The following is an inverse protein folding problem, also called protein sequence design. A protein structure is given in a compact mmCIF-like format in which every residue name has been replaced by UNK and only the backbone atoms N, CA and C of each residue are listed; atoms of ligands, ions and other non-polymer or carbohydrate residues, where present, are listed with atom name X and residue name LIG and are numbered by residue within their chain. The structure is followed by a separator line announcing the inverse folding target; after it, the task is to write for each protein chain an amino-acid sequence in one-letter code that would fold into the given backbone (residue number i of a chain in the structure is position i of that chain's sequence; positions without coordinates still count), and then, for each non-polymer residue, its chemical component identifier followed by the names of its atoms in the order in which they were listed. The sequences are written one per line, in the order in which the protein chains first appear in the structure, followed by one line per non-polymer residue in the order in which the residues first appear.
data_IF_898407708254
#
_entry.id   IF_898407708254
#
_cell.length_a   1.000
_cell.length_b   1.000
_cell.length_c   1.000
_cell.angle_alpha   90.00
_cell.angle_beta   90.00
_cell.angle_gamma   90.00
#
_symmetry.space_group_name_H-M   'P 1'
#
loop_
_entity.id
_entity.type
_entity.pdbx_description
1 polymer ?
#
# COMPACT_ATOMS: atom_id res chain seq x y z
N UNK A 1 11.53 17.53 -17.39
CA UNK A 1 10.43 18.57 -16.99
C UNK A 1 9.39 19.03 -18.21
N UNK A 2 8.22 18.58 -17.83
CA UNK A 2 7.10 18.91 -18.64
C UNK A 2 6.69 19.63 -17.48
N UNK A 3 6.16 20.78 -18.03
CA UNK A 3 5.25 21.98 -17.36
C UNK A 3 4.12 21.50 -16.24
N UNK A 4 4.10 21.93 -15.25
CA UNK A 4 3.22 21.38 -14.26
C UNK A 4 1.59 21.74 -14.85
N UNK A 5 1.76 22.56 -15.83
CA UNK A 5 0.55 22.88 -16.47
C UNK A 5 -0.46 21.43 -17.26
N UNK A 6 0.91 20.92 -17.94
CA UNK A 6 0.84 19.41 -19.05
C UNK A 6 0.19 18.11 -18.17
N UNK A 7 0.66 18.08 -16.99
CA UNK A 7 -0.08 17.44 -16.39
C UNK A 7 -1.20 17.38 -15.63
N UNK A 8 -2.15 18.31 -16.48
CA UNK A 8 -3.22 18.94 -16.09
C UNK A 8 -4.46 17.72 -17.25
N UNK A 9 -4.10 17.15 -18.03
CA UNK A 9 -4.65 16.60 -19.63
C UNK A 9 -5.14 15.15 -19.22
N UNK A 10 -4.28 14.49 -18.07
CA UNK A 10 -4.57 13.14 -17.98
C UNK A 10 -4.46 12.33 -16.41
N UNK A 11 -4.94 11.61 -16.41
CA UNK A 11 -4.44 10.39 -14.85
C UNK A 11 -3.32 10.31 -14.59
N UNK A 12 -3.40 11.02 -13.48
CA UNK A 12 -0.97 10.59 -12.95
C UNK A 12 -1.53 10.58 -11.52
N UNK A 13 0.08 9.75 -11.50
CA UNK A 13 0.38 9.26 -9.87
C UNK A 13 1.45 9.68 -9.97
N UNK A 14 1.70 10.75 -8.90
CA UNK A 14 3.05 11.27 -8.38
C UNK A 14 3.36 10.60 -7.29
N UNK A 15 4.63 10.00 -7.21
CA UNK A 15 5.21 9.26 -6.01
C UNK A 15 6.49 10.21 -5.61
N UNK A 16 6.30 10.24 -4.39
CA UNK A 16 7.29 11.03 -3.09
C UNK A 16 7.75 12.36 -4.18
N UNK A 17 7.51 12.73 -4.23
CA UNK A 17 7.37 14.01 -4.80
C UNK A 17 8.56 14.90 -4.08
N UNK A 18 9.77 15.51 -4.83
CA UNK A 18 11.02 16.05 -4.00
C UNK A 18 10.44 17.66 -3.82
N UNK A 19 9.37 18.40 -4.57
CA UNK A 19 9.42 19.42 -4.65
C UNK A 19 7.96 20.09 -4.96
N UNK A 20 7.00 21.35 -4.23
CA UNK A 20 5.96 21.25 -5.12
C UNK A 20 5.60 21.66 -6.46
N UNK A 21 4.50 21.20 -6.77
CA UNK A 21 4.23 21.74 -8.02
C UNK A 21 2.72 21.88 -8.14
N UNK A 22 2.16 22.74 -8.80
CA UNK A 22 0.65 22.76 -8.99
C UNK A 22 -0.09 21.72 -9.12
N UNK A 23 -1.34 21.19 -8.96
CA UNK A 23 -2.30 22.28 -7.69
C UNK A 23 -1.47 21.53 -6.33
N UNK A 24 -0.96 21.12 -5.54
CA UNK A 24 -0.40 20.47 -4.59
C UNK A 24 0.92 21.40 -4.27
N UNK A 25 0.85 21.74 -2.65
CA UNK A 25 2.10 21.81 -1.48
C UNK A 25 2.72 20.59 -0.82
N UNK A 26 3.53 20.35 -1.05
CA UNK A 26 4.22 19.68 -0.15
C UNK A 26 4.70 19.86 1.19
N UNK A 27 4.87 19.44 2.36
CA UNK A 27 5.77 20.00 3.63
C UNK A 27 6.75 19.33 3.63
N UNK A 28 7.67 19.68 4.54
CA UNK A 28 8.84 18.91 4.56
C UNK A 28 8.52 17.55 5.20
N UNK A 29 9.83 16.96 4.67
CA UNK A 29 9.61 14.91 5.35
C UNK A 29 9.72 15.20 6.96
N UNK A 30 8.58 14.35 7.86
CA UNK A 30 8.63 14.25 8.71
C UNK A 30 8.30 13.06 9.38
N UNK A 31 8.62 12.57 10.51
CA UNK A 31 8.26 11.80 11.25
C UNK A 31 7.12 11.71 11.51
N UNK A 32 6.09 10.51 11.39
CA UNK A 32 4.89 10.24 11.23
C UNK A 32 4.71 9.26 12.93
N UNK A 33 4.22 9.93 14.29
CA UNK A 33 3.86 9.25 15.35
C UNK A 33 2.68 8.93 15.78
N UNK A 34 1.84 9.30 14.74
CA UNK A 34 -0.17 8.75 15.00
C UNK A 34 -0.24 7.89 13.90
N UNK A 35 -1.53 7.24 14.61
CA UNK A 35 -2.09 6.32 14.21
C UNK A 35 -2.62 7.13 12.31
N UNK A 36 -2.60 5.98 11.55
CA UNK A 36 -2.94 6.61 10.42
C UNK A 36 -4.57 6.19 10.54
N UNK A 37 -5.30 7.31 9.41
CA UNK A 37 -6.89 7.20 9.42
C UNK A 37 -7.01 7.31 7.74
N UNK A 38 -8.08 6.31 7.62
CA UNK A 38 -8.33 5.98 5.82
C UNK A 38 -9.63 6.86 5.74
N UNK A 39 -9.88 7.50 4.80
CA UNK A 39 -11.05 7.67 4.26
C UNK A 39 -11.92 6.47 2.91
N UNK A 40 -12.68 5.93 4.54
CA UNK A 40 -13.41 4.67 3.82
C UNK A 40 -14.40 5.01 2.68
N UNK A 41 -14.56 6.08 2.04
CA UNK A 41 -15.50 6.40 1.01
C UNK A 41 -14.52 6.47 -0.08
N UNK A 42 -12.70 6.09 -0.36
CA UNK A 42 -11.86 5.57 -1.51
C UNK A 42 -11.61 4.21 -1.90
N UNK A 43 -12.61 4.26 -3.14
CA UNK A 43 -12.13 3.09 -4.05
C UNK A 43 -10.90 2.22 -4.06
N UNK A 44 -10.11 3.63 -3.97
CA UNK A 44 -8.58 3.04 -3.95
C UNK A 44 -8.18 2.38 -2.35
N UNK A 45 -8.73 2.22 -1.49
CA UNK A 45 -8.21 1.66 -0.21
C UNK A 45 -9.20 0.44 -0.01
N UNK A 46 -10.05 0.25 -1.12
CA UNK A 46 -11.26 -1.29 -1.05
C UNK A 46 -10.49 -2.24 -0.55
N UNK A 47 -10.09 -3.25 0.73
CA UNK A 47 -9.96 -4.49 1.06
C UNK A 47 -8.63 -4.22 1.86
N UNK A 48 -8.25 -2.49 2.30
CA UNK A 48 -7.00 -2.73 3.01
C UNK A 48 -7.49 -1.21 4.21
N UNK A 49 -6.93 -1.88 4.74
CA UNK A 49 -7.03 -1.61 6.29
C UNK A 49 -5.57 -1.06 6.77
N UNK A 50 -6.24 0.43 7.48
CA UNK A 50 -5.23 0.87 8.23
C UNK A 50 -4.16 0.13 9.14
N UNK A 51 -4.43 -0.85 9.35
CA UNK A 51 -3.28 -1.89 10.34
C UNK A 51 -2.46 -2.84 9.43
N UNK A 52 -3.08 -2.86 8.24
CA UNK A 52 -2.20 -3.28 7.23
C UNK A 52 -0.54 -2.99 7.17
N UNK A 53 -0.30 -1.83 7.17
CA UNK A 53 1.13 -1.18 7.06
C UNK A 53 1.23 -0.32 8.21
N UNK A 54 2.36 0.43 8.72
CA UNK A 54 3.05 1.59 8.94
C UNK A 54 3.65 2.32 8.06
N UNK A 55 3.19 3.76 8.27
CA UNK A 55 4.22 4.64 7.51
C UNK A 55 5.20 5.80 8.97
N UNK A 56 6.20 5.60 8.46
CA UNK A 56 7.07 6.31 9.38
C UNK A 56 8.00 7.47 9.31
N UNK A 57 7.25 7.65 7.93
CA UNK A 57 7.96 9.19 7.74
C UNK A 57 7.25 9.51 6.26
N UNK A 58 6.98 10.91 6.09
CA UNK A 58 6.06 11.27 4.99
C UNK A 58 5.88 12.53 4.92
N UNK A 59 5.61 13.12 3.89
CA UNK A 59 6.07 14.74 3.21
C UNK A 59 4.56 15.15 3.46
N UNK A 60 3.83 15.90 4.25
CA UNK A 60 2.58 16.30 4.35
C UNK A 60 2.00 16.84 3.36
N UNK A 61 0.73 16.58 2.22
CA UNK A 61 0.24 17.20 1.14
C UNK A 61 -0.77 17.72 1.51
N UNK A 62 -0.77 18.91 1.19
CA UNK A 62 -1.83 20.11 0.83
C UNK A 62 -2.13 20.61 -0.54
N UNK A 63 -3.50 21.10 -0.71
CA UNK A 63 -4.10 21.56 -2.19
C UNK A 63 -3.85 23.03 -1.72
N UNK A 64 -3.61 23.41 -3.17
CA UNK A 64 -3.38 24.90 -3.36
C UNK A 64 -5.10 25.87 -2.78
N UNK A 65 -4.90 26.74 -2.40
CA UNK A 65 -6.12 27.01 -1.11
C UNK A 65 -6.96 27.49 -2.67
N UNK A 66 -7.20 27.95 -3.62
CA UNK A 66 -7.84 28.26 -5.37
C UNK A 66 -8.31 26.39 -5.68
N UNK A 67 -7.62 25.73 -4.94
CA UNK A 67 -7.74 24.24 -5.93
C UNK A 67 -8.85 23.19 -4.46
N UNK A 68 -8.65 23.95 -3.38
CA UNK A 68 -9.14 22.80 -2.53
C UNK A 68 -10.31 22.38 -2.16
N UNK A 69 -11.28 22.54 -2.95
CA UNK A 69 -12.34 22.07 -3.27
C UNK A 69 -12.49 20.70 -4.08
N UNK A 70 -11.79 20.33 -4.52
CA UNK A 70 -10.96 19.45 -5.83
C UNK A 70 -9.85 18.42 -4.80
N UNK A 71 -9.80 19.04 -3.64
CA UNK A 71 -8.72 17.79 -3.16
C UNK A 71 -9.24 16.89 -1.82
N UNK A 72 -8.70 15.77 -1.59
CA UNK A 72 -9.62 14.67 -0.95
C UNK A 72 -8.03 13.90 0.05
N UNK A 73 -7.71 14.45 1.56
CA UNK A 73 -7.52 13.15 1.87
C UNK A 73 -8.05 11.33 1.76
N UNK A 74 -6.84 10.86 1.24
CA UNK A 74 -7.57 8.88 1.31
C UNK A 74 -6.77 8.59 1.90
N UNK A 75 -5.37 8.85 2.51
CA UNK A 75 -4.49 8.14 4.14
C UNK A 75 -4.13 9.86 4.62
N UNK A 76 -4.53 10.02 5.85
CA UNK A 76 -3.93 11.02 7.00
C UNK A 76 -2.98 9.98 8.33
N UNK A 77 -2.45 11.21 8.62
CA UNK A 77 -1.81 10.43 10.49
C UNK A 77 -1.97 12.21 11.12
N UNK A 78 -2.77 12.34 11.88
CA UNK A 78 -2.86 13.30 12.85
C UNK A 78 -4.02 14.39 11.96
N UNK A 79 -4.40 14.01 11.36
CA UNK A 79 -5.25 15.18 10.17
C UNK A 79 -4.28 15.33 9.26
N UNK A 80 -2.84 15.28 9.17
CA UNK A 80 -2.13 15.24 7.98
C UNK A 80 -2.17 14.35 6.91
N UNK A 81 -2.95 14.97 5.57
CA UNK A 81 -2.40 14.03 4.58
C UNK A 81 -1.46 13.38 4.11
N UNK A 82 -1.32 11.96 3.83
CA UNK A 82 -0.26 11.65 3.28
C UNK A 82 -0.25 10.71 2.23
N UNK A 83 -1.40 10.38 1.71
CA UNK A 83 -1.88 9.84 0.09
C UNK A 83 -3.57 10.90 0.21
N UNK A 84 -3.19 12.05 -1.06
CA UNK A 84 -3.99 12.17 -1.18
C UNK A 84 -4.62 12.41 -2.84
N UNK A 85 -5.60 13.02 -2.87
CA UNK A 85 -6.36 13.45 -4.62
C UNK A 85 -6.51 14.29 -4.79
N UNK A 86 -6.37 14.69 -5.94
CA UNK A 86 -7.04 16.17 -6.65
C UNK A 86 -7.78 15.51 -8.05
N UNK A 87 -9.34 15.71 -7.74
CA UNK A 87 -10.23 15.54 -9.00
C UNK A 87 -10.78 16.64 -9.31
N UNK A 88 -10.76 16.68 -10.74
CA UNK A 88 -11.31 18.31 -11.34
C UNK A 88 -12.01 17.80 -12.50
N UNK A 89 -13.67 17.03 -12.68
CA UNK A 89 -14.06 16.67 -13.94
C UNK A 89 -13.65 15.31 -14.05
N UNK A 90 -12.79 14.88 -15.34
CA UNK A 90 -12.48 13.46 -15.56
C UNK A 90 -10.98 13.26 -15.17
N UNK A 91 -10.59 13.93 -14.58
CA UNK A 91 -9.03 14.61 -14.27
C UNK A 91 -8.70 13.95 -12.99
N UNK A 92 -7.93 13.17 -12.91
CA UNK A 92 -7.44 12.51 -11.47
C UNK A 92 -5.62 12.48 -11.40
N UNK A 93 -5.87 13.10 -10.09
CA UNK A 93 -3.70 13.68 -9.82
C UNK A 93 -4.05 12.92 -8.26
N UNK A 94 -3.36 11.59 -8.28
CA UNK A 94 -3.36 10.79 -7.15
C UNK A 94 -1.84 11.20 -6.50
N UNK A 95 -1.58 11.91 -5.23
CA UNK A 95 0.06 11.89 -4.77
C UNK A 95 -0.06 11.24 -3.76
N UNK A 96 1.12 10.34 -3.34
CA UNK A 96 1.74 9.57 -1.99
C UNK A 96 2.83 10.58 -1.73
N UNK A 97 2.52 10.72 -0.74
CA UNK A 97 3.76 11.37 0.15
C UNK A 97 4.66 11.05 1.06
N UNK A 98 5.35 9.67 0.26
CA UNK A 98 5.72 8.96 1.03
C UNK A 98 6.37 7.56 -0.39
N UNK A 99 7.70 7.17 0.32
CA UNK A 99 7.74 6.36 -1.06
C UNK A 99 7.07 4.50 -0.51
N UNK A 100 6.50 4.34 -0.96
CA UNK A 100 5.92 3.19 -0.87
C UNK A 100 6.83 1.72 -0.82
N UNK A 101 8.08 1.74 -1.73
CA UNK A 101 8.99 0.97 -1.68
C UNK A 101 9.72 0.85 -0.42
N UNK A 102 9.98 -0.49 0.82
CA UNK A 102 10.76 -0.36 1.80
C UNK A 102 12.50 -0.55 1.39
N UNK A 103 12.77 -0.68 0.03
CA UNK A 103 14.05 -0.92 0.08
C UNK A 103 14.77 -0.37 -0.10
N UNK A 104 14.12 1.55 -0.49
CA UNK A 104 14.95 2.28 -0.93
C UNK A 104 15.27 2.47 0.68
N UNK A 105 16.76 3.26 1.07
CA UNK A 105 17.31 3.67 1.96
C UNK A 105 16.90 4.63 3.03
N UNK A 106 15.55 5.41 2.46
CA UNK A 106 14.78 6.56 3.03
C UNK A 106 13.73 5.69 4.21
N UNK A 107 13.21 4.03 4.19
CA UNK A 107 13.16 3.19 5.21
C UNK A 107 11.45 3.74 5.44
N UNK A 108 11.01 4.62 4.44
CA UNK A 108 9.51 6.14 4.69
C UNK A 108 8.07 5.01 5.24
N UNK A 109 8.38 3.32 4.73
CA UNK A 109 7.23 2.86 5.12
C UNK A 109 7.39 1.01 4.87
N UNK A 110 6.48 -0.16 5.59
CA UNK A 110 6.74 -1.26 5.36
C UNK A 110 5.56 -1.96 4.67
N UNK A 111 5.18 -1.21 3.96
CA UNK A 111 3.96 -1.49 2.55
C UNK A 111 4.11 -2.15 1.82
N UNK A 112 5.49 -2.17 1.18
CA UNK A 112 5.43 -3.09 0.37
C UNK A 112 5.88 -4.51 0.72
N UNK A 113 6.21 -5.10 1.88
CA UNK A 113 5.99 -5.68 2.25
C UNK A 113 4.84 -6.67 3.06
N UNK A 114 3.93 -5.56 3.14
CA UNK A 114 2.13 -6.08 3.08
C UNK A 114 1.19 -6.49 2.54
N UNK A 115 0.62 -7.39 2.67
CA UNK A 115 -0.79 -7.91 1.27
C UNK A 115 -1.57 -6.50 0.76
N UNK A 116 -1.37 -5.75 1.69
CA UNK A 116 -2.18 -4.67 1.15
C UNK A 116 -1.47 -3.84 -0.06
N UNK A 117 -0.16 -3.79 -0.30
CA UNK A 117 0.43 -3.39 -1.14
C UNK A 117 0.00 -3.87 -3.10
N UNK A 118 -0.02 -5.00 -3.16
CA UNK A 118 -0.51 -5.46 -4.37
C UNK A 118 -1.90 -4.95 -4.68
N UNK A 119 -3.27 -5.13 -3.44
CA UNK A 119 -4.10 -4.44 -3.82
C UNK A 119 -4.56 -3.16 -3.87
N UNK A 120 -3.24 -2.39 -3.46
CA UNK A 120 -3.55 -1.10 -3.32
C UNK A 120 -3.51 -0.59 -5.18
N UNK A 121 -2.19 -0.85 -5.40
CA UNK A 121 -2.00 -0.89 -7.13
C UNK A 121 -3.02 -1.76 -7.81
N UNK A 122 -3.54 -2.48 -7.29
CA UNK A 122 -5.11 -2.92 -8.42
C UNK A 122 -5.97 -2.00 -8.31
N UNK A 123 -5.87 -1.67 -7.39
CA UNK A 123 -7.60 -0.84 -7.08
C UNK A 123 -6.71 0.53 -7.85
N UNK A 124 -5.52 1.04 -7.64
CA UNK A 124 -5.17 2.20 -8.33
C UNK A 124 -5.59 2.11 -9.93
N UNK A 125 -4.76 1.25 -10.48
CA UNK A 125 -4.82 0.72 -12.17
C UNK A 125 -6.67 1.12 -12.39
N UNK A 126 -7.48 0.11 -11.81
CA UNK A 126 -8.60 0.24 -11.99
C UNK A 126 -9.23 1.88 -11.76
N UNK A 127 -8.64 2.54 -11.17
CA UNK A 127 -9.00 3.87 -10.64
C UNK A 127 -9.01 4.57 -11.72
N UNK A 128 -7.47 4.38 -12.31
CA UNK A 128 -7.26 5.53 -12.97
C UNK A 128 -7.47 5.05 -14.62
N UNK A 129 -8.09 3.73 -15.12
CA UNK A 129 -8.53 3.17 -15.91
C UNK A 129 -9.94 4.09 -16.29
N UNK A 130 -10.26 4.99 -17.09
CA UNK A 130 -11.48 5.35 -17.27
C UNK A 130 -12.19 4.18 -17.88
N UNK A 131 -13.55 4.09 -17.22
CA UNK A 131 -14.56 3.47 -17.78
C UNK A 131 -14.28 3.13 -18.72
N UNK A 132 -14.71 2.31 -20.01
CA UNK A 132 -14.49 2.20 -20.88
C UNK A 132 -16.07 1.93 -21.56
N UNK A 133 -16.79 3.04 -22.08
CA UNK A 133 -18.21 3.70 -22.45
C UNK A 133 -18.62 2.00 -22.98
N UNK A 134 -18.52 1.17 -23.04
CA UNK A 134 -19.34 0.10 -23.41
C UNK A 134 -19.17 -1.26 -22.58
N UNK A 135 -19.50 -0.67 -21.29
CA UNK A 135 -19.69 -1.73 -20.27
C UNK A 135 -18.67 -3.23 -20.20
N UNK A 136 -17.10 -2.81 -21.08
CA UNK A 136 -16.63 -4.01 -20.80
C UNK A 136 -15.91 -3.47 -19.43
N UNK A 137 -16.10 -4.80 -18.79
CA UNK A 137 -15.76 -5.04 -17.22
C UNK A 137 -13.90 -4.95 -17.67
N UNK A 138 -13.48 -4.31 -16.36
CA UNK A 138 -11.82 -3.76 -16.20
C UNK A 138 -10.86 -4.65 -16.64
N UNK A 139 -10.15 -4.70 -17.51
CA UNK A 139 -8.78 -5.28 -18.34
C UNK A 139 -8.03 -6.69 -17.16
N UNK A 140 -7.76 -5.83 -16.16
CA UNK A 140 -7.64 -6.40 -15.02
C UNK A 140 -8.84 -6.76 -14.04
N UNK A 141 -8.97 -7.86 -14.16
CA UNK A 141 -9.60 -8.46 -12.85
C UNK A 141 -8.58 -9.71 -11.91
N UNK A 142 -8.83 -9.43 -10.66
CA UNK A 142 -8.23 -9.68 -8.92
C UNK A 142 -9.62 -11.23 -9.53
N UNK A 143 -8.39 -12.25 -9.58
CA UNK A 143 -8.94 -13.74 -9.42
C UNK A 143 -8.46 -14.65 -8.28
N UNK A 144 -8.94 -15.87 -7.69
CA UNK A 144 -8.08 -16.37 -6.93
C UNK A 144 -8.36 -17.76 -7.34
N UNK A 145 -6.68 -18.18 -6.66
CA UNK A 145 -7.10 -19.86 -7.50
C UNK A 145 -7.68 -20.49 -7.13
N UNK A 146 -8.21 -21.59 -7.98
CA UNK A 146 -9.21 -22.74 -7.67
C UNK A 146 -10.44 -21.87 -7.37
N UNK A 147 -10.73 -20.90 -7.88
CA UNK A 147 -11.81 -20.40 -7.83
C UNK A 147 -12.56 -19.71 -9.43
N UNK A 148 -13.68 -20.33 -9.77
CA UNK A 148 -14.13 -19.98 -10.97
C UNK A 148 -14.49 -18.41 -11.43
N UNK A 149 -13.55 -18.13 -12.46
CA UNK A 149 -13.81 -16.88 -12.95
C UNK A 149 -14.37 -16.51 -13.84
N UNK A 150 -15.50 -15.80 -14.08
CA UNK A 150 -16.47 -15.14 -15.15
C UNK A 150 -15.90 -14.32 -16.33
N UNK A 151 -15.26 -14.73 -17.62
CA UNK A 151 -14.27 -14.34 -18.50
C UNK A 151 -15.37 -13.98 -19.81
N UNK A 152 -15.65 -12.84 -19.85
CA UNK A 152 -15.69 -12.46 -21.47
C UNK A 152 -15.02 -11.51 -22.64
N UNK A 153 -15.33 -12.45 -23.62
CA UNK A 153 -14.19 -11.57 -24.45
C UNK A 153 -14.79 -11.14 -25.68
N UNK A 154 -16.64 -11.02 -25.62
CA UNK A 154 -17.24 -10.52 -26.42
C UNK A 154 -18.01 -11.56 -27.31
N UNK A 155 -17.63 -10.94 -28.51
CA UNK A 155 -18.40 -12.04 -29.42
C UNK A 155 -17.32 -12.63 -30.02
N UNK A 156 -17.07 -13.99 -30.53
CA UNK A 156 -15.64 -14.78 -31.84
C UNK A 156 -15.51 -13.72 -32.87
N UNK A 157 -14.59 -14.01 -33.56
CA UNK A 157 -14.35 -13.28 -35.17
C UNK A 157 -14.43 -13.84 -35.80
N UNK A 158 -14.75 -15.59 -35.63
CA UNK A 158 -14.88 -16.41 -36.87
C UNK A 158 -15.49 -17.58 -35.35
N UNK A 159 -16.22 -18.22 -36.19
CA UNK A 159 -17.35 -19.35 -35.75
C UNK A 159 -15.97 -20.44 -35.09
N UNK A 160 -15.93 -21.29 -33.95
CA UNK A 160 -15.17 -22.11 -33.52
C UNK A 160 -13.76 -21.72 -33.41
N UNK A 161 -14.27 -20.36 -32.74
CA UNK A 161 -12.40 -19.75 -32.74
C UNK A 161 -11.66 -19.73 -31.21
N UNK A 162 -10.75 -20.60 -30.70
CA UNK A 162 -10.28 -21.51 -30.03
C UNK A 162 -9.73 -20.09 -29.17
N UNK A 163 -10.16 -20.25 -27.39
CA UNK A 163 -9.31 -19.53 -26.52
C UNK A 163 -7.99 -19.78 -25.98
N UNK A 164 -6.96 -19.31 -26.10
CA UNK A 164 -5.98 -19.87 -25.66
C UNK A 164 -5.95 -19.11 -24.49
N UNK A 165 -5.37 -20.28 -23.07
CA UNK A 165 -5.07 -19.20 -21.65
C UNK A 165 -3.37 -19.82 -22.23
N UNK A 166 -2.38 -18.36 -21.96
CA UNK A 166 -1.37 -18.98 -21.23
C UNK A 166 -1.40 -18.56 -19.89
N UNK A 167 -0.63 -19.80 -19.09
CA UNK A 167 -0.66 -19.57 -17.57
C UNK A 167 1.09 -18.71 -17.01
N UNK A 168 1.04 -18.55 -16.28
CA UNK A 168 2.47 -17.81 -15.41
C UNK A 168 3.98 -18.19 -15.49
N UNK A 169 3.78 -19.64 -15.57
CA UNK A 169 4.49 -20.97 -16.00
C UNK A 169 5.06 -20.79 -17.59
N UNK A 170 4.25 -20.43 -18.81
CA UNK A 170 4.34 -20.12 -19.66
C UNK A 170 3.61 -21.27 -20.03
N UNK A 171 2.78 -22.25 -19.55
CA UNK A 171 1.79 -23.34 -19.89
C UNK A 171 0.93 -22.61 -20.96
N UNK A 172 0.29 -23.53 -22.50
CA UNK A 172 -0.63 -23.09 -23.11
C UNK A 172 -1.71 -23.65 -23.14
N UNK A 173 -2.90 -23.86 -22.42
CA UNK A 173 -4.18 -24.27 -22.46
C UNK A 173 -4.87 -24.00 -23.75
N UNK A 174 -5.32 -24.63 -24.44
CA UNK A 174 -6.58 -24.36 -25.91
C UNK A 174 -7.41 -24.74 -25.77
N UNK A 175 -8.78 -23.95 -25.61
CA UNK A 175 -10.41 -24.49 -25.15
C UNK A 175 -11.45 -23.96 -26.39
N UNK A 176 -11.90 -25.19 -27.17
CA UNK A 176 -12.72 -24.64 -28.16
C UNK A 176 -14.44 -24.33 -27.24
N UNK A 177 -14.27 -22.94 -27.05
CA UNK A 177 -15.52 -22.21 -26.25
C UNK A 177 -16.23 -21.55 -27.66
N UNK A 178 -18.26 -22.23 -27.53
CA UNK A 178 -19.25 -22.03 -27.95
C UNK A 178 -19.52 -20.52 -28.07
N UNK A 179 -19.21 -19.36 -26.84
CA UNK A 179 -20.30 -18.67 -26.64
C UNK A 179 -18.88 -17.21 -25.93
N UNK A 180 -19.67 -16.07 -25.30
CA UNK A 180 -18.90 -15.04 -25.78
C UNK A 180 -18.45 -14.76 -24.37
N UNK A 181 -19.06 -15.69 -23.30
CA UNK A 181 -18.53 -16.00 -22.09
C UNK A 181 -18.18 -17.40 -21.22
N UNK A 182 -17.28 -17.61 -20.95
CA UNK A 182 -16.91 -18.52 -20.13
C UNK A 182 -16.31 -18.63 -19.00
N UNK A 183 -16.27 -19.96 -18.38
CA UNK A 183 -15.99 -19.96 -16.89
C UNK A 183 -14.25 -20.72 -16.77
N UNK A 184 -13.35 -19.97 -16.38
CA UNK A 184 -12.29 -20.12 -16.32
C UNK A 184 -11.71 -20.48 -14.71
N UNK A 185 -11.00 -21.65 -14.43
CA UNK A 185 -10.64 -21.74 -13.10
C UNK A 185 -9.04 -22.01 -12.69
N UNK A 186 -8.23 -20.94 -12.39
CA UNK A 186 -6.94 -20.44 -12.49
C UNK A 186 -5.92 -21.58 -11.72
N UNK A 187 -5.33 -22.40 -11.59
CA UNK A 187 -4.69 -23.59 -10.99
C UNK A 187 -3.33 -22.73 -10.55
N UNK A 188 -3.26 -21.60 -11.18
CA UNK A 188 -1.86 -21.19 -11.01
C UNK A 188 -1.85 -19.78 -10.56
N UNK A 189 -0.76 -19.24 -9.56
CA UNK A 189 -0.40 -18.04 -9.06
C UNK A 189 0.12 -17.05 -10.25
N UNK A 190 -0.15 -15.86 -10.17
CA UNK A 190 0.54 -14.87 -11.36
C UNK A 190 -0.27 -14.03 -12.19
N UNK A 191 0.26 -13.48 -13.47
CA UNK A 191 -0.45 -13.05 -14.68
C UNK A 191 -0.47 -14.18 -15.85
N UNK A 192 -2.18 -14.72 -16.10
CA UNK A 192 -2.57 -15.48 -16.93
C UNK A 192 -2.89 -14.42 -18.16
N UNK A 193 -2.43 -14.81 -19.15
CA UNK A 193 -3.02 -14.16 -20.33
C UNK A 193 -4.33 -14.82 -21.16
N UNK A 194 -5.12 -14.35 -21.45
CA UNK A 194 -6.18 -14.86 -22.64
C UNK A 194 -6.21 -14.53 -23.65
N UNK A 195 -6.62 -15.18 -24.62
CA UNK A 195 -6.58 -14.53 -25.89
C UNK A 195 -7.62 -15.24 -26.69
N UNK A 196 -8.50 -14.58 -27.70
CA UNK A 196 -9.14 -14.96 -28.75
C UNK A 196 -9.16 -14.48 -29.76
N UNK A 197 -8.67 -14.82 -31.12
CA UNK A 197 -8.19 -14.15 -32.01
C UNK A 197 -7.32 -12.71 -31.66
N UNK A 198 -7.54 -11.81 -31.76
CA UNK A 198 -6.95 -10.18 -31.99
C UNK A 198 -7.23 -9.78 -30.17
N UNK A 199 -8.16 -10.28 -29.55
CA UNK A 199 -8.44 -9.78 -28.19
C UNK A 199 -7.75 -10.74 -27.08
N UNK A 200 -7.48 -9.47 -26.23
CA UNK A 200 -6.48 -10.50 -25.09
C UNK A 200 -6.55 -9.30 -23.60
N UNK A 201 -6.85 -10.44 -22.70
CA UNK A 201 -7.14 -9.97 -21.28
C UNK A 201 -6.25 -10.56 -20.19
N UNK A 202 -5.78 -9.58 -19.08
CA UNK A 202 -4.79 -9.98 -18.77
C UNK A 202 -5.83 -10.38 -17.19
N UNK A 203 -5.05 -11.33 -16.50
CA UNK A 203 -6.24 -11.99 -15.33
C UNK A 203 -4.95 -12.20 -14.13
N UNK A 204 -4.83 -10.99 -13.27
CA UNK A 204 -4.35 -11.65 -11.98
C UNK A 204 -4.76 -12.43 -10.87
N UNK A 205 -3.68 -13.62 -10.98
CA UNK A 205 -4.57 -14.60 -9.58
C UNK A 205 -3.68 -14.73 -8.61
N UNK A 206 -3.98 -14.51 -7.12
CA UNK A 206 -3.38 -14.61 -6.06
C UNK A 206 -4.31 -16.03 -5.22
N UNK A 207 -3.17 -16.33 -4.41
CA UNK A 207 -3.25 -17.64 -3.76
C UNK A 207 -4.39 -17.14 -2.60
N UNK A 208 -4.05 -16.04 -2.13
CA UNK A 208 -4.41 -14.98 -0.78
C UNK A 208 -6.20 -15.14 -0.74
N UNK A 209 -6.99 -16.29 -0.27
CA UNK A 209 -8.14 -16.09 0.90
C UNK A 209 -9.20 -14.63 1.11
N UNK A 210 -9.74 -13.70 0.92
CA UNK A 210 -10.38 -13.09 1.22
C UNK A 210 -10.07 -13.56 3.27
N UNK A 211 -10.65 -14.47 3.33
CA UNK A 211 -10.07 -15.03 4.95
C UNK A 211 -9.06 -14.94 5.43
N UNK A 212 -7.97 -15.63 4.61
CA UNK A 212 -6.64 -15.61 5.19
C UNK A 212 -6.33 -13.54 5.46
N UNK A 213 -6.95 -12.71 4.67
CA UNK A 213 -6.77 -11.58 4.91
C UNK A 213 -7.07 -10.93 6.59
N UNK A 214 -8.71 -11.70 6.44
CA UNK A 214 -9.39 -11.32 7.90
C UNK A 214 -8.76 -12.45 8.97
N UNK A 215 -7.32 -12.73 8.96
CA UNK A 215 -6.82 -13.01 10.32
C UNK A 215 -6.03 -12.08 10.63
N UNK A 216 -6.45 -10.93 11.43
CA UNK A 216 -6.12 -10.36 12.48
C UNK A 216 -4.96 -11.15 13.25
N UNK A 217 -3.95 -10.53 13.14
CA UNK A 217 -3.07 -12.09 13.74
C UNK A 217 -3.22 -12.90 15.13
N UNK A 218 -3.97 -13.79 14.52
CA UNK A 218 -3.94 -15.02 15.80
C UNK A 218 -2.49 -15.57 15.45
N UNK A 219 -2.08 -15.05 15.82
CA UNK A 219 -0.74 -15.89 16.89
C UNK A 219 -1.14 -17.09 16.73
N UNK A 220 -0.68 -17.42 15.17
CA UNK A 220 -0.13 -19.59 15.16
C UNK A 220 1.19 -19.03 15.71
N UNK A 221 1.37 -19.06 17.35
CA UNK A 221 2.97 -19.43 17.75
C UNK A 221 3.61 -20.03 17.10
N UNK A 222 4.69 -20.37 16.53
CA UNK A 222 5.12 -21.50 16.06
C UNK A 222 5.08 -23.24 17.15
N UNK A 223 4.86 -24.02 16.83
CA UNK A 223 4.64 -25.15 17.66
C UNK A 223 6.20 -24.88 18.57
N UNK A 224 5.88 -24.50 19.73
CA UNK A 224 7.01 -23.86 20.82
C UNK A 224 7.85 -25.88 20.64
N UNK A 225 9.43 -26.04 20.28
CA UNK A 225 9.71 -26.99 19.89
C UNK A 225 9.62 -27.73 21.89
N UNK A 226 9.37 -29.19 21.69
CA UNK A 226 9.46 -29.92 22.96
C UNK A 226 10.99 -29.94 23.64
N UNK A 227 10.50 -28.86 24.55
CA UNK A 227 12.37 -28.98 25.48
C UNK A 227 12.91 -27.89 24.86
N UNK A 228 12.90 -26.60 25.63
CA UNK A 228 14.03 -26.17 26.59
C UNK A 228 13.29 -25.73 27.51
N UNK A 229 13.58 -26.32 28.62
CA UNK A 229 13.12 -25.95 29.94
C UNK A 229 13.16 -24.53 29.88
N UNK A 230 12.06 -23.99 30.49
CA UNK A 230 12.04 -22.34 30.68
C UNK A 230 12.38 -22.61 31.85
N UNK A 231 14.19 -22.21 31.95
CA UNK A 231 14.36 -21.17 33.34
C UNK A 231 13.39 -20.17 33.09
N UNK A 232 12.43 -20.22 34.45
CA UNK A 232 11.85 -18.99 34.46
C UNK A 232 12.93 -18.46 35.03
N UNK A 233 13.50 -17.69 34.14
CA UNK A 233 13.72 -15.80 34.38
C UNK A 233 12.88 -15.08 34.95
N UNK A 234 12.66 -15.05 36.32
CA UNK A 234 12.49 -13.93 37.29
C UNK A 234 13.30 -12.93 36.40
N UNK A 235 12.75 -11.77 36.03
CA UNK A 235 13.32 -10.51 35.77
C UNK A 235 13.85 -9.72 37.37
N UNK A 236 14.89 -10.14 37.37
CA UNK A 236 15.85 -10.10 38.69
C UNK A 236 15.60 -8.24 38.39
N UNK A 237 14.95 -8.09 38.97
CA UNK A 237 15.14 -6.28 39.30
C UNK A 237 16.39 -6.05 39.58
N UNK A 238 16.26 -5.07 38.38
CA UNK A 238 17.73 -4.67 37.75
C UNK A 238 18.17 -4.15 38.93
N UNK A 239 19.21 -4.13 39.47
CA UNK A 239 19.54 -3.86 41.39
C UNK A 239 19.40 -2.14 41.25
N UNK A 240 19.07 -1.33 42.39
CA UNK A 240 18.73 -0.49 42.95
C UNK A 240 20.13 0.67 42.85
N UNK A 241 21.11 -0.36 42.90
CA UNK A 241 22.66 0.35 42.74
C UNK A 241 23.12 1.15 41.64
N UNK A 242 22.58 0.78 40.83
CA UNK A 242 23.01 1.41 39.83
C UNK A 242 22.02 3.33 39.75
N UNK A 243 20.95 3.08 40.02
CA UNK A 243 20.23 4.76 40.47
C UNK A 243 20.61 5.08 41.78
N UNK A 244 21.67 4.33 42.78
CA UNK A 244 22.02 5.11 43.71
C UNK A 244 23.28 5.75 43.32
N UNK A 245 24.16 4.92 42.38
CA UNK A 245 25.34 5.58 41.65
C UNK A 245 25.07 7.27 41.07
N UNK A 246 23.91 6.83 40.19
CA UNK A 246 23.38 8.07 39.60
C UNK A 246 23.05 8.97 40.28
N UNK A 247 22.36 8.87 41.48
CA UNK A 247 21.93 10.20 42.21
C UNK A 247 23.39 10.38 42.79
N UNK A 248 24.32 9.45 43.31
CA UNK A 248 25.39 10.19 43.88
C UNK A 248 26.40 11.31 43.28
N UNK A 249 26.49 10.38 42.22
CA UNK A 249 27.02 11.34 41.13
C UNK A 249 26.17 12.55 40.53
N UNK A 250 25.16 13.06 40.66
CA UNK A 250 24.92 14.01 40.59
C UNK A 250 24.61 14.97 41.91
N UNK A 251 24.71 14.47 43.06
CA UNK A 251 25.31 14.99 44.05
C UNK A 251 26.64 15.56 44.58
N UNK A 252 27.31 14.80 43.83
CA UNK A 252 28.89 15.28 43.84
C UNK A 252 29.06 16.46 42.65
N UNK A 253 28.42 16.21 41.58
CA UNK A 253 28.56 17.61 41.08
C UNK A 253 27.57 18.92 41.12
N UNK A 254 26.61 18.79 41.98
CA UNK A 254 25.74 20.13 42.53
C UNK A 254 26.99 20.35 43.32
N UNK A 255 27.62 19.79 44.15
CA UNK A 255 28.47 19.75 45.18
C UNK A 255 29.48 20.95 44.88
N UNK A 256 30.28 20.20 43.62
CA UNK A 256 31.48 20.95 42.78
C UNK A 256 31.27 22.31 42.30
N UNK A 257 29.81 22.26 41.70
CA UNK A 257 29.44 23.45 41.12
C UNK A 257 29.12 24.50 42.51
N UNK A 258 28.73 24.39 43.27
CA UNK A 258 28.39 25.27 44.42
C UNK A 258 29.98 25.84 44.71
N UNK A 259 30.83 25.27 45.19
CA UNK A 259 31.61 25.11 45.88
C UNK A 259 32.73 26.37 44.64
N UNK A 260 32.55 25.82 42.86
CA UNK A 260 33.15 26.94 42.18
C UNK A 260 32.36 28.49 41.99
N UNK A 261 31.13 28.52 42.43
CA UNK A 261 30.32 29.23 42.53
C UNK A 261 30.48 30.42 43.92
N UNK A 262 30.71 29.50 44.62
CA UNK A 262 31.03 30.12 46.20
C UNK A 262 33.04 30.75 46.23
N UNK A 263 33.78 29.95 45.27
CA UNK A 263 34.91 30.53 45.47
C UNK A 263 35.04 32.07 44.18
N UNK A 264 33.84 32.04 43.29
CA UNK A 264 33.88 33.50 42.09
C UNK A 264 32.94 34.71 42.64
N UNK A 265 32.46 34.52 44.19
CA UNK A 265 31.42 35.36 44.74
C UNK A 265 32.39 35.94 45.68
#
# INVERSE_FOLDING_TARGET
DRSPRELMNSNYVVINPSEDFYPIHLGKKTAIQSSIVFNHNSSLLKHIRPTDFHIWQGRPIEGHKEESDFFRAIISAAGIPLLAEWSKGKKHLLVLGFNPNWLDSSGDTDWALSPAFPIFWTNLINYLVPESKTGQQKDFCYYQTGLPCQVNLGPPDKPQQAVTFRQPDGTVLTVQTPGDEFTFIPTQVGIHTITRGYKKKLLAVNLARAEMFNQVGQTRLLPTPPHSKKETGTVKKTSSLISYLVALGLILFLFTWWIEKSERG
#
